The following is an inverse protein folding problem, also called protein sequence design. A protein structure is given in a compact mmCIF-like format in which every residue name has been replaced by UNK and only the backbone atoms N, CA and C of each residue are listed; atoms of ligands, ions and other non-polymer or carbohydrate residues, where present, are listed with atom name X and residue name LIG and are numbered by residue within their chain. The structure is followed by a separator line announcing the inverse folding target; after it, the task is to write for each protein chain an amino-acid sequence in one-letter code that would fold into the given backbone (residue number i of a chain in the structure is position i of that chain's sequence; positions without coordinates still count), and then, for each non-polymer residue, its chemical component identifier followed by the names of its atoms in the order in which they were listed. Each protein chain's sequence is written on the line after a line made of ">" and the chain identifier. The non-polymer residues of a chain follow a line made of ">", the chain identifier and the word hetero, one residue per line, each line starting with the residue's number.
data_IF_747357218040
#
_entry.id   IF_747357218040
#
_cell.length_a   1.000
_cell.length_b   1.000
_cell.length_c   1.000
_cell.angle_alpha   90.00
_cell.angle_beta   90.00
_cell.angle_gamma   90.00
#
_symmetry.space_group_name_H-M   'P 1'
#
loop_
_entity.id
_entity.type
_entity.pdbx_description
1 polymer ?
#
# COMPACT_ATOMS: atom_id res chain seq x y z
N UNK A 1 11.24 -6.30 31.29
CA UNK A 1 11.10 -4.75 30.38
C UNK A 1 10.85 -5.20 28.87
N UNK A 2 9.40 -4.72 28.59
CA UNK A 2 9.04 -5.03 27.26
C UNK A 2 10.08 -4.06 26.17
N UNK A 3 9.96 -5.29 24.74
CA UNK A 3 10.51 -4.68 23.18
C UNK A 3 10.15 -3.29 23.11
N UNK A 4 11.27 -2.21 22.55
CA UNK A 4 11.30 -0.84 22.08
C UNK A 4 12.09 -0.39 20.90
N UNK A 5 10.94 -0.52 20.33
CA UNK A 5 10.99 -0.11 18.81
C UNK A 5 11.16 1.54 18.44
N UNK A 6 12.27 1.93 17.69
CA UNK A 6 12.47 2.64 16.99
C UNK A 6 12.21 3.24 15.77
N UNK A 7 10.98 3.80 15.15
CA UNK A 7 10.83 3.69 13.69
C UNK A 7 10.98 5.38 13.05
N UNK A 8 11.84 4.87 11.99
CA UNK A 8 11.74 6.26 11.12
C UNK A 8 11.03 6.37 9.86
N UNK A 9 10.06 6.42 9.61
CA UNK A 9 9.04 6.69 8.95
C UNK A 9 8.84 7.63 7.86
N UNK A 10 8.94 7.59 6.48
CA UNK A 10 8.07 8.83 5.58
C UNK A 10 6.66 9.22 6.07
N UNK A 11 5.68 8.33 6.21
CA UNK A 11 4.21 8.31 6.41
C UNK A 11 4.16 7.44 7.88
N UNK A 12 2.80 7.71 8.62
CA UNK A 12 2.34 7.47 9.28
C UNK A 12 1.04 7.30 9.76
N UNK A 13 0.78 7.96 11.31
CA UNK A 13 -0.68 8.30 12.02
C UNK A 13 -0.80 10.06 11.44
N UNK A 14 -2.38 10.06 10.70
CA UNK A 14 -2.56 11.67 10.32
C UNK A 14 -1.58 12.02 8.93
N UNK A 15 -1.30 10.56 8.22
CA UNK A 15 -0.64 10.91 6.95
C UNK A 15 -1.77 10.21 6.51
N UNK A 16 -1.77 10.07 4.75
CA UNK A 16 -2.65 9.24 3.95
C UNK A 16 -2.02 8.08 2.86
N UNK A 17 -2.48 7.60 2.14
CA UNK A 17 -1.65 6.60 1.35
C UNK A 17 -1.69 5.22 1.43
N UNK A 18 -1.37 4.24 0.82
CA UNK A 18 -0.99 3.01 1.37
C UNK A 18 0.59 2.64 1.96
N UNK A 19 1.70 3.39 1.95
CA UNK A 19 2.68 3.47 3.11
C UNK A 19 2.20 3.79 4.31
N UNK A 20 1.58 5.13 4.71
CA UNK A 20 1.10 5.41 5.94
C UNK A 20 0.48 4.20 6.22
N UNK A 21 -0.97 3.65 5.67
CA UNK A 21 -1.60 2.51 5.78
C UNK A 21 -1.27 1.71 6.76
N UNK A 22 0.18 0.86 6.21
CA UNK A 22 0.74 -0.33 6.37
C UNK A 22 1.73 -0.02 7.31
N UNK A 23 2.55 0.99 7.42
CA UNK A 23 3.27 1.40 8.60
C UNK A 23 2.07 1.63 10.32
N UNK A 24 0.84 2.13 10.21
CA UNK A 24 -0.42 2.08 11.18
C UNK A 24 -0.67 0.76 11.67
N UNK A 25 -1.00 -0.13 10.23
CA UNK A 25 -1.35 -1.43 10.60
C UNK A 25 0.04 -2.54 11.12
N UNK A 26 1.32 -2.18 11.06
CA UNK A 26 2.68 -2.68 11.41
C UNK A 26 2.58 -2.43 13.00
N UNK A 27 2.20 -1.48 12.99
CA UNK A 27 2.51 -0.76 14.69
C UNK A 27 1.28 -0.97 15.56
N UNK A 28 0.11 -1.32 15.06
CA UNK A 28 -0.70 -1.66 15.74
C UNK A 28 -0.85 -2.99 16.19
N UNK A 29 -0.12 -3.77 14.85
CA UNK A 29 -0.29 -5.45 15.31
C UNK A 29 1.12 -5.55 16.42
N UNK A 30 2.10 -4.83 16.20
CA UNK A 30 3.40 -5.49 17.24
C UNK A 30 2.64 -4.25 18.91
N UNK A 31 1.86 -3.32 18.50
CA UNK A 31 1.29 -2.99 20.18
C UNK A 31 0.46 -3.88 20.73
N UNK A 32 1.67 -4.78 21.44
CA UNK A 32 0.72 -5.92 22.75
C UNK A 32 0.63 -5.73 24.10
N UNK A 33 0.88 -4.22 24.14
CA UNK A 33 0.93 -3.50 25.86
C UNK A 33 2.25 -3.88 26.42
N UNK A 34 2.65 -4.39 25.81
CA UNK A 34 4.33 -4.76 26.33
C UNK A 34 4.99 -3.93 25.66
N UNK A 35 5.20 -3.64 24.29
CA UNK A 35 5.98 -3.27 23.25
C UNK A 35 5.85 -1.96 23.52
N UNK A 36 6.87 -1.34 24.02
CA UNK A 36 6.99 0.04 23.18
C UNK A 36 7.63 0.99 21.88
N UNK A 37 6.49 1.51 21.25
CA UNK A 37 6.99 1.95 19.82
C UNK A 37 6.97 3.45 19.96
N UNK A 38 8.30 4.13 19.65
CA UNK A 38 8.69 5.43 18.91
C UNK A 38 8.58 5.78 17.75
N UNK A 39 7.37 6.57 17.35
CA UNK A 39 7.61 6.10 15.71
C UNK A 39 7.88 8.02 15.19
N UNK A 40 9.08 7.99 14.46
CA UNK A 40 9.33 9.73 13.64
C UNK A 40 8.98 9.66 12.49
N UNK A 41 7.89 10.34 12.25
CA UNK A 41 7.19 10.32 10.60
C UNK A 41 7.97 11.96 9.96
N UNK A 42 8.59 11.98 8.88
CA UNK A 42 8.12 13.27 8.17
C UNK A 42 7.36 13.71 8.09
N UNK A 43 5.82 13.08 7.51
CA UNK A 43 4.71 13.69 7.22
C UNK A 43 3.25 12.51 8.06
N UNK A 44 2.77 13.55 8.38
CA UNK A 44 1.58 13.44 9.24
C UNK A 44 1.39 13.50 10.33
N UNK A 45 0.51 14.40 11.11
CA UNK A 45 0.03 14.46 11.84
C UNK A 45 -0.94 13.75 13.37
N UNK A 46 -0.57 13.03 14.22
CA UNK A 46 -1.46 12.27 15.13
C UNK A 46 -2.26 12.95 16.72
N UNK A 47 -1.97 14.18 15.81
CA UNK A 47 -2.75 15.05 16.83
C UNK A 47 -3.77 14.88 17.39
N UNK A 48 -4.41 14.64 18.66
CA UNK A 48 -5.83 14.42 18.78
C UNK A 48 -6.33 12.77 18.45
N UNK A 49 -5.80 12.06 17.86
CA UNK A 49 -5.84 10.47 17.61
C UNK A 49 -5.25 9.86 19.10
N UNK A 50 -6.11 8.81 18.99
CA UNK A 50 -5.64 7.52 19.81
C UNK A 50 -5.23 6.63 19.70
N UNK A 51 -3.84 6.28 19.86
CA UNK A 51 -2.88 5.55 19.53
C UNK A 51 -3.23 4.43 20.42
N UNK A 52 -2.46 3.37 19.77
CA UNK A 52 -2.55 1.94 20.49
C UNK A 52 -1.65 2.26 21.66
N UNK A 53 -2.07 1.76 22.77
CA UNK A 53 -1.18 1.39 24.19
C UNK A 53 0.35 1.20 23.47
N UNK A 54 1.04 1.52 24.40
CA UNK A 54 2.91 1.45 24.08
C UNK A 54 3.09 2.29 23.02
N UNK A 55 2.05 2.67 21.62
CA UNK A 55 2.87 3.60 20.39
C UNK A 55 2.54 5.12 20.52
N UNK A 56 3.72 5.82 20.51
CA UNK A 56 3.98 7.20 20.32
C UNK A 56 4.43 7.51 19.47
N UNK A 57 3.72 9.24 18.54
CA UNK A 57 4.16 9.33 17.20
C UNK A 57 4.79 10.84 17.24
N UNK A 58 5.90 11.24 17.73
CA UNK A 58 6.30 12.12 17.47
C UNK A 58 5.61 13.02 16.15
N UNK A 59 5.52 14.78 16.62
CA UNK A 59 5.15 15.85 15.19
C UNK A 59 6.05 15.92 14.18
N UNK A 60 5.64 15.66 13.05
CA UNK A 60 6.45 15.60 11.70
C UNK A 60 7.73 16.10 11.70
N UNK A 61 8.86 16.12 11.32
CA UNK A 61 9.82 17.22 10.97
C UNK A 61 10.12 17.77 9.44
N UNK A 62 10.22 18.28 9.08
CA UNK A 62 10.45 18.59 7.36
C UNK A 62 11.86 18.56 7.31
N UNK A 63 13.06 18.52 5.83
CA UNK A 63 14.03 19.05 5.85
C UNK A 63 14.93 17.69 6.35
N UNK A 64 16.05 17.31 5.39
CA UNK A 64 16.73 15.99 6.10
C UNK A 64 17.33 16.41 7.65
N UNK A 65 18.29 17.16 7.46
CA UNK A 65 19.08 17.76 8.61
C UNK A 65 18.46 18.04 9.56
N UNK A 66 17.13 18.48 9.64
CA UNK A 66 16.39 18.47 10.57
C UNK A 66 15.77 17.49 11.55
N UNK A 67 15.10 16.33 10.40
CA UNK A 67 14.83 15.22 10.73
C UNK A 67 16.06 14.23 11.57
N UNK A 68 17.12 14.74 10.97
CA UNK A 68 18.38 13.67 11.56
C UNK A 68 18.89 13.90 13.00
N UNK A 69 18.60 15.15 13.05
CA UNK A 69 18.91 15.50 14.53
C UNK A 69 18.13 15.26 15.52
N UNK A 70 16.56 15.68 15.01
CA UNK A 70 15.51 15.09 15.81
C UNK A 70 15.56 13.59 16.33
N UNK A 71 15.96 12.82 14.85
CA UNK A 71 16.07 11.20 14.99
C UNK A 71 17.40 10.87 16.59
N UNK A 72 18.28 11.63 16.13
CA UNK A 72 19.51 11.66 17.24
C UNK A 72 19.08 11.49 18.45
N UNK A 73 18.22 12.79 18.75
CA UNK A 73 17.91 13.22 19.97
C UNK A 73 16.62 11.96 20.75
N UNK A 74 16.20 11.91 19.78
CA UNK A 74 14.56 10.72 19.95
C UNK A 74 15.22 9.41 20.53
N UNK A 75 16.46 9.11 19.71
CA UNK A 75 17.02 7.95 19.96
C UNK A 75 17.42 7.91 21.53
N UNK A 76 18.26 8.83 21.90
CA UNK A 76 19.03 9.05 22.83
C UNK A 76 18.12 9.26 24.45
N UNK A 77 17.16 9.80 24.13
CA UNK A 77 15.83 9.78 25.33
C UNK A 77 15.44 8.80 25.22
N UNK A 78 15.20 7.97 24.48
CA UNK A 78 13.71 6.68 23.58
C UNK A 78 15.17 5.37 24.32
N UNK A 79 15.82 5.49 25.01
CA UNK A 79 17.02 3.99 25.46
C UNK A 79 16.42 3.25 26.44
N UNK A 80 17.20 2.08 26.56
CA UNK A 80 17.44 1.27 25.61
C UNK A 80 16.59 0.75 24.04
N UNK A 81 16.97 0.78 23.23
CA UNK A 81 16.92 0.18 21.57
C UNK A 81 17.02 -0.73 21.23
N UNK A 82 15.72 -1.88 21.23
CA UNK A 82 16.02 -3.06 21.11
C UNK A 82 15.90 -3.20 19.07
N UNK A 83 15.02 -2.42 18.62
CA UNK A 83 14.75 -2.36 17.35
C UNK A 83 15.03 -1.01 16.64
N UNK A 84 15.67 -0.43 15.49
CA UNK A 84 15.33 0.14 14.77
C UNK A 84 15.15 -0.06 13.31
N UNK A 85 13.60 0.59 13.39
CA UNK A 85 12.72 0.21 11.99
C UNK A 85 12.83 1.03 11.07
N UNK A 86 13.27 0.96 9.46
CA UNK A 86 13.57 1.72 8.71
C UNK A 86 11.98 1.51 7.62
N UNK A 87 10.90 2.58 8.00
CA UNK A 87 10.48 2.10 7.13
C UNK A 87 9.87 2.58 5.25
N UNK A 88 10.81 3.06 5.24
CA UNK A 88 11.06 3.04 3.59
C UNK A 88 12.37 3.12 3.72
N UNK A 89 12.88 2.77 2.25
CA UNK A 89 14.65 2.21 1.91
C UNK A 89 15.27 3.63 1.88
N UNK A 90 14.67 4.67 1.83
CA UNK A 90 15.62 6.35 1.84
C UNK A 90 15.83 6.43 3.76
N UNK A 91 15.12 6.00 4.17
CA UNK A 91 15.76 6.19 5.94
C UNK A 91 16.91 5.47 6.20
N UNK A 92 17.46 4.19 5.53
CA UNK A 92 18.27 3.39 5.52
C UNK A 92 19.59 3.78 6.13
N UNK A 93 20.37 5.02 5.35
CA UNK A 93 21.60 5.44 6.06
C UNK A 93 21.23 6.11 7.53
N UNK A 94 20.23 6.58 8.01
CA UNK A 94 19.90 7.14 9.31
C UNK A 94 19.57 5.82 10.34
N UNK A 95 18.59 4.85 10.04
CA UNK A 95 18.46 3.87 10.90
C UNK A 95 19.54 2.46 11.12
N UNK A 96 20.73 2.65 10.16
CA UNK A 96 21.74 1.91 10.10
C UNK A 96 22.70 2.82 11.19
N UNK A 97 23.00 3.74 10.86
CA UNK A 97 23.47 4.67 12.12
C UNK A 97 22.93 4.60 13.26
N UNK A 98 21.68 4.58 14.03
CA UNK A 98 21.37 4.67 15.11
C UNK A 98 21.04 3.20 15.64
N UNK A 99 20.86 2.15 14.75
CA UNK A 99 20.57 0.86 15.33
C UNK A 99 22.50 -0.14 15.81
N UNK A 100 23.36 1.25 15.12
CA UNK A 100 24.48 0.62 15.50
C UNK A 100 25.28 1.36 16.22
N UNK A 101 24.46 2.76 16.77
CA UNK A 101 25.28 3.23 17.44
C UNK A 101 24.51 2.93 19.06
N UNK A 102 23.13 2.84 18.98
CA UNK A 102 22.49 1.86 20.51
C UNK A 102 22.54 0.22 20.45
N UNK A 103 23.09 -0.30 19.09
CA UNK A 103 23.34 -1.68 19.48
C UNK A 103 21.92 -2.54 19.08
N UNK A 104 21.05 -1.86 18.64
CA UNK A 104 19.68 -2.27 18.27
C UNK A 104 19.50 -3.27 16.73
N UNK A 105 18.96 -4.26 16.86
CA UNK A 105 18.76 -4.92 15.46
C UNK A 105 18.10 -3.57 14.22
N UNK A 106 18.31 -3.57 12.91
CA UNK A 106 18.50 -3.22 11.64
C UNK A 106 17.49 -3.46 11.01
N UNK A 107 16.04 -2.89 10.89
CA UNK A 107 14.91 -3.80 9.94
C UNK A 107 14.34 -2.60 9.03
N UNK A 108 14.59 -2.92 7.33
CA UNK A 108 14.28 -2.26 6.57
C UNK A 108 13.13 -2.83 6.04
N UNK A 109 12.16 -2.52 5.29
CA UNK A 109 10.97 -2.08 5.10
C UNK A 109 11.19 -1.31 3.31
N UNK A 110 10.89 -2.35 2.46
CA UNK A 110 10.67 -2.15 1.33
C UNK A 110 9.53 -2.17 0.60
N UNK A 111 8.84 -0.79 -0.12
CA UNK A 111 6.98 -1.00 -0.63
C UNK A 111 6.98 -1.37 -1.85
N UNK A 112 8.49 -1.61 -2.86
CA UNK A 112 8.26 -1.82 -3.99
C UNK A 112 9.05 -0.63 -5.15
N UNK A 113 8.57 0.18 -5.90
CA UNK A 113 8.72 1.07 -6.63
C UNK A 113 10.32 1.87 -5.89
N UNK A 114 10.29 1.88 -4.53
CA UNK A 114 11.42 1.99 -3.46
C UNK A 114 12.82 1.30 -4.15
N UNK A 115 12.91 0.09 -4.51
CA UNK A 115 13.68 -0.95 -4.80
C UNK A 115 13.71 -1.01 -5.74
N UNK A 116 12.90 -1.66 -7.09
CA UNK A 116 12.86 -1.71 -8.32
C UNK A 116 13.95 -1.53 -8.82
N UNK A 117 14.51 -0.27 -9.09
CA UNK A 117 15.75 0.10 -9.86
C UNK A 117 16.65 -0.40 -8.70
N UNK A 118 17.80 -1.36 -9.83
CA UNK A 118 19.52 -1.34 -9.09
C UNK A 118 19.52 -0.32 -7.86
N UNK A 119 19.37 -0.15 -6.96
CA UNK A 119 20.16 0.97 -6.64
C UNK A 119 21.81 0.66 -5.52
N UNK A 120 22.70 0.63 -6.24
CA UNK A 120 23.78 0.59 -6.28
C UNK A 120 24.70 1.30 -5.27
N UNK A 121 26.04 0.99 -4.94
CA UNK A 121 26.99 1.65 -3.43
C UNK A 121 26.32 1.69 -2.27
N UNK A 122 26.09 2.68 -1.74
CA UNK A 122 25.32 2.66 -0.74
C UNK A 122 24.17 2.06 0.12
N UNK A 123 23.27 2.39 -0.67
CA UNK A 123 21.84 1.96 -0.44
C UNK A 123 22.11 0.32 -0.28
N UNK A 124 22.50 -0.46 -1.53
CA UNK A 124 22.65 -1.83 -1.61
C UNK A 124 23.58 -2.13 -0.34
N UNK A 125 24.32 -1.60 0.06
CA UNK A 125 25.76 -1.74 1.22
C UNK A 125 24.27 -1.54 2.88
N UNK A 126 23.96 -0.87 2.93
CA UNK A 126 22.84 -0.17 3.96
C UNK A 126 22.13 -1.58 4.22
N UNK A 127 20.92 -1.96 2.85
CA UNK A 127 20.01 -3.00 3.02
C UNK A 127 20.97 -4.30 3.39
N UNK A 128 22.15 -4.79 2.67
CA UNK A 128 22.57 -5.90 2.90
C UNK A 128 23.21 -5.80 4.43
N UNK A 129 23.26 -5.09 5.23
CA UNK A 129 23.58 -5.45 6.26
C UNK A 129 22.25 -5.26 7.37
N UNK A 130 21.15 -5.48 6.55
CA UNK A 130 19.82 -5.70 7.69
C UNK A 130 19.81 -7.07 8.62
N UNK A 131 19.28 -6.72 9.43
CA UNK A 131 19.17 -8.16 10.02
C UNK A 131 18.17 -8.49 9.40
N UNK A 132 16.59 -7.83 9.02
CA UNK A 132 15.53 -8.11 8.64
C UNK A 132 14.95 -6.92 7.66
N UNK A 133 14.77 -8.13 6.64
CA UNK A 133 14.24 -6.80 5.19
C UNK A 133 12.69 -7.49 5.32
N UNK A 134 11.65 -6.50 4.89
CA UNK A 134 10.47 -6.98 4.77
C UNK A 134 10.29 -6.19 3.41
N UNK A 135 9.38 -6.89 2.57
CA UNK A 135 9.25 -6.40 1.42
C UNK A 135 7.12 -6.96 1.01
N UNK A 136 6.64 -6.00 0.46
CA UNK A 136 5.44 -6.18 0.81
C UNK A 136 4.43 -7.04 -0.08
N UNK A 137 5.57 -7.33 -1.22
CA UNK A 137 5.18 -8.55 -2.44
C UNK A 137 6.29 -9.44 -2.49
N UNK A 138 5.58 -10.85 -2.91
CA UNK A 138 6.70 -12.03 -3.42
C UNK A 138 7.48 -11.18 -5.00
N UNK A 139 6.60 -10.38 -5.67
CA UNK A 139 7.56 -9.91 -6.69
C UNK A 139 8.91 -8.76 -6.20
N UNK A 140 8.65 -8.02 -5.13
CA UNK A 140 9.46 -6.98 -4.32
C UNK A 140 10.29 -7.68 -3.75
N UNK A 141 10.09 -8.76 -3.03
CA UNK A 141 11.33 -9.62 -3.01
C UNK A 141 11.98 -10.24 -3.93
N UNK A 142 11.58 -10.55 -5.00
CA UNK A 142 12.32 -11.42 -5.65
C UNK A 142 13.22 -10.31 -6.69
N UNK A 143 12.51 -9.35 -6.86
CA UNK A 143 13.30 -7.63 -7.47
C UNK A 143 14.56 -7.39 -6.45
N UNK A 144 14.44 -7.39 -5.09
CA UNK A 144 15.37 -7.25 -4.40
C UNK A 144 16.47 -8.02 -4.49
N UNK A 145 16.26 -9.37 -4.25
CA UNK A 145 16.87 -10.83 -4.34
C UNK A 145 18.11 -10.20 -5.74
N UNK A 146 17.71 -10.12 -6.65
CA UNK A 146 18.33 -10.05 -7.47
C UNK A 146 19.47 -8.96 -7.94
N UNK A 147 19.56 -8.01 -7.20
CA UNK A 147 20.61 -6.89 -6.73
C UNK A 147 21.51 -6.72 -5.50
N UNK A 148 20.41 -7.41 -4.50
CA UNK A 148 21.16 -7.66 -3.37
C UNK A 148 21.39 -9.15 -2.85
N UNK A 149 22.95 -8.96 -2.79
CA UNK A 149 23.54 -10.11 -1.94
C UNK A 149 23.22 -10.72 -0.44
N UNK A 150 21.87 -10.92 -0.30
CA UNK A 150 21.36 -11.12 1.11
C UNK A 150 20.76 -12.43 1.07
N UNK A 151 21.17 -13.37 2.38
CA UNK A 151 20.35 -14.54 2.44
C UNK A 151 19.14 -14.93 2.27
N UNK A 152 18.38 -15.53 1.22
CA UNK A 152 16.98 -15.24 1.11
C UNK A 152 16.23 -15.50 2.71
N UNK A 153 16.01 -16.22 3.84
CA UNK A 153 15.95 -16.02 4.75
C UNK A 153 16.04 -14.77 5.49
N UNK A 154 16.86 -14.10 5.25
CA UNK A 154 16.42 -12.25 6.02
C UNK A 154 15.76 -11.45 4.96
N UNK A 155 15.02 -11.82 4.00
CA UNK A 155 14.28 -10.83 3.29
C UNK A 155 12.78 -11.65 3.07
N UNK A 156 12.05 -11.52 4.23
CA UNK A 156 10.42 -11.82 4.12
C UNK A 156 9.69 -11.09 3.37
N UNK A 157 8.87 -11.78 3.03
CA UNK A 157 7.38 -10.88 2.72
C UNK A 157 6.05 -10.82 3.56
N UNK A 158 5.58 -9.69 4.05
CA UNK A 158 4.55 -9.57 4.92
C UNK A 158 3.90 -8.20 4.35
N UNK A 159 2.92 -8.71 3.28
CA UNK A 159 1.57 -8.19 2.77
C UNK A 159 1.14 -7.05 2.92
N UNK A 160 0.69 -6.04 1.97
CA UNK A 160 -0.66 -5.34 2.74
C UNK A 160 -1.63 -6.30 3.61
N UNK A 161 -2.40 -5.76 4.30
CA UNK A 161 -3.81 -6.13 5.05
C UNK A 161 -4.90 -5.74 4.47
N UNK A 162 -5.87 -6.05 4.76
CA UNK A 162 -7.38 -5.55 4.34
C UNK A 162 -7.84 -5.05 5.85
N UNK A 163 -8.61 -4.11 6.00
CA UNK A 163 -9.47 -3.77 7.13
C UNK A 163 -10.97 -4.40 6.95
N UNK A 164 -11.13 -4.57 8.59
CA UNK A 164 -12.45 -5.30 8.53
C UNK A 164 -13.83 -4.20 8.23
N UNK A 165 -13.60 -3.58 7.43
CA UNK A 165 -14.82 -2.71 7.47
C UNK A 165 -14.90 -2.79 6.13
N UNK A 166 -14.39 -3.44 5.30
CA UNK A 166 -14.16 -3.75 3.69
C UNK A 166 -14.93 -4.78 3.81
N UNK A 167 -16.27 -5.56 3.79
CA UNK A 167 -17.01 -6.44 4.11
C UNK A 167 -18.23 -6.41 2.65
N UNK A 168 -18.75 -7.76 1.84
CA UNK A 168 -19.51 -7.85 1.34
C UNK A 168 -21.07 -6.87 2.10
N UNK A 169 -21.95 -6.64 0.98
CA UNK A 169 -22.99 -6.09 1.54
C UNK A 169 -24.17 -4.89 0.35
N UNK A 170 -25.00 -4.65 0.92
CA UNK A 170 -25.02 -3.85 0.00
C UNK A 170 -24.64 -2.41 -0.02
N UNK A 171 -24.73 -1.50 -1.41
CA UNK A 171 -24.19 0.29 -1.03
C UNK A 171 -25.98 0.63 -0.42
N UNK A 172 -25.76 1.79 0.03
CA UNK A 172 -26.17 2.86 0.03
C UNK A 172 -27.54 3.17 -0.54
N UNK A 173 -29.11 2.99 -0.59
CA UNK A 173 -29.98 2.94 -1.82
C UNK A 173 -29.73 4.13 -2.21
N UNK A 174 -29.49 5.26 -2.06
CA UNK A 174 -29.39 6.66 -2.24
C UNK A 174 -28.16 7.28 -2.90
N UNK A 175 -27.31 6.54 -2.66
CA UNK A 175 -25.66 6.81 -2.91
C UNK A 175 -25.35 7.13 -5.06
N UNK A 176 -26.15 5.89 -5.38
CA UNK A 176 -26.29 5.98 -6.85
C UNK A 176 -27.00 7.28 -7.54
N UNK A 177 -27.70 7.75 -6.69
CA UNK A 177 -28.60 8.83 -7.29
C UNK A 177 -27.69 10.33 -6.46
N UNK A 178 -26.92 10.22 -5.62
CA UNK A 178 -26.28 11.39 -4.67
C UNK A 178 -25.08 11.55 -5.71
N UNK A 179 -24.80 10.55 -6.45
CA UNK A 179 -23.59 10.88 -7.63
C UNK A 179 -23.49 10.91 -8.71
N UNK A 180 -25.34 11.03 -9.17
CA UNK A 180 -25.68 11.19 -10.59
C UNK A 180 -25.56 10.09 -11.42
N UNK A 181 -25.52 8.76 -10.73
CA UNK A 181 -24.92 7.76 -11.86
C UNK A 181 -26.36 7.12 -13.00
N UNK A 182 -26.16 6.76 -13.92
CA UNK A 182 -27.03 6.20 -14.33
C UNK A 182 -27.60 4.87 -13.60
N UNK A 183 -28.50 4.22 -14.84
CA UNK A 183 -28.79 2.44 -14.55
C UNK A 183 -27.91 1.49 -14.81
N UNK A 184 -26.88 1.83 -15.30
CA UNK A 184 -25.70 1.19 -16.17
C UNK A 184 -25.14 0.50 -15.31
N UNK A 185 -23.72 -0.05 -15.70
CA UNK A 185 -22.71 -0.70 -14.79
C UNK A 185 -21.58 0.39 -14.76
N UNK A 186 -21.21 -0.11 -13.31
CA UNK A 186 -20.25 1.23 -12.81
C UNK A 186 -19.07 0.14 -12.70
N UNK A 187 -17.76 1.08 -13.42
CA UNK A 187 -16.23 0.63 -13.40
C UNK A 187 -15.75 1.62 -12.52
N UNK A 188 -14.88 0.69 -11.64
CA UNK A 188 -14.78 1.84 -10.26
C UNK A 188 -13.09 1.85 -10.22
N UNK A 189 -12.02 2.83 -10.05
CA UNK A 189 -11.13 2.84 -9.93
C UNK A 189 -10.76 3.77 -8.76
N UNK A 190 -10.17 3.63 -7.61
CA UNK A 190 -9.77 4.25 -6.66
C UNK A 190 -8.01 4.31 -6.31
N UNK A 191 -7.94 5.70 -6.07
CA UNK A 191 -6.09 6.17 -5.83
C UNK A 191 -5.90 7.46 -6.45
N UNK A 192 -4.27 7.90 -5.85
CA UNK A 192 -4.13 8.75 -5.98
C UNK A 192 -3.63 9.31 -7.29
N UNK A 193 -4.11 10.21 -7.83
CA UNK A 193 -4.20 11.24 -9.56
C UNK A 193 -2.96 11.96 -9.30
N UNK A 194 -1.75 10.90 -9.20
CA UNK A 194 -0.43 11.53 -9.11
C UNK A 194 0.15 12.06 -10.19
N UNK A 195 0.98 12.72 -10.91
CA UNK A 195 1.85 12.74 -11.76
C UNK A 195 2.92 11.81 -11.94
N UNK A 196 3.35 11.54 -10.91
CA UNK A 196 4.47 10.51 -11.00
C UNK A 196 3.92 8.96 -10.80
N UNK A 197 2.67 9.10 -10.78
CA UNK A 197 1.76 7.70 -10.72
C UNK A 197 0.84 7.50 -12.14
N UNK A 198 1.33 7.82 -13.12
CA UNK A 198 0.67 7.52 -14.40
C UNK A 198 0.28 5.64 -14.47
N UNK A 199 1.44 5.39 -14.25
CA UNK A 199 1.68 3.80 -14.14
C UNK A 199 0.12 2.96 -13.99
N UNK A 200 -0.74 3.93 -13.29
CA UNK A 200 -1.93 2.94 -12.99
C UNK A 200 -3.21 3.12 -13.79
N UNK A 201 -2.43 3.07 -15.39
CA UNK A 201 -3.85 2.92 -16.61
C UNK A 201 -4.91 3.85 -16.37
N UNK A 202 -4.38 4.80 -16.39
CA UNK A 202 -6.65 5.62 -16.08
C UNK A 202 -6.86 5.75 -18.00
N UNK A 203 -5.80 6.04 -18.45
CA UNK A 203 -6.17 6.56 -20.22
C UNK A 203 -6.33 5.04 -20.37
N UNK A 204 -5.52 3.78 -20.36
CA UNK A 204 -6.14 2.65 -20.94
C UNK A 204 -7.67 2.26 -21.00
N UNK A 205 -8.29 2.48 -19.31
CA UNK A 205 -9.54 2.24 -19.55
C UNK A 205 -10.33 3.35 -20.20
N UNK A 206 -10.00 4.72 -20.21
CA UNK A 206 -10.85 5.79 -20.83
C UNK A 206 -10.73 5.11 -22.73
N UNK A 207 -9.88 4.99 -23.07
CA UNK A 207 -9.57 4.74 -24.49
C UNK A 207 -10.79 3.28 -24.78
N UNK A 208 -10.99 2.46 -24.11
CA UNK A 208 -12.09 1.35 -24.38
C UNK A 208 -13.54 1.86 -24.08
N UNK A 209 -13.74 2.51 -22.74
CA UNK A 209 -15.36 2.99 -22.88
C UNK A 209 -15.88 3.07 -24.09
N UNK A 210 -15.88 3.83 -25.31
CA UNK A 210 -16.50 4.06 -26.11
C UNK A 210 -16.96 2.71 -26.84
N UNK A 211 -16.34 1.93 -26.80
CA UNK A 211 -16.85 0.32 -27.60
C UNK A 211 -17.41 -0.27 -26.74
N UNK A 212 -17.17 -0.35 -25.45
CA UNK A 212 -18.02 -0.60 -24.32
C UNK A 212 -19.69 -0.16 -23.79
N UNK A 213 -19.73 0.73 -24.21
CA UNK A 213 -20.61 1.54 -24.40
C UNK A 213 -21.83 1.49 -25.42
N UNK A 214 -21.16 0.86 -26.42
CA UNK A 214 -22.50 0.30 -27.36
C UNK A 214 -22.75 -0.98 -27.01
N UNK A 215 -22.25 -1.99 -26.18
CA UNK A 215 -23.25 -2.80 -25.67
C UNK A 215 -23.94 -2.38 -24.11
N UNK A 216 -23.12 -1.59 -23.54
CA UNK A 216 -23.76 -0.74 -22.13
C UNK A 216 -23.82 0.26 -22.30
N UNK A 217 -25.02 1.38 -22.84
CA UNK A 217 -25.14 2.70 -23.23
C UNK A 217 -25.15 3.35 -22.13
N UNK A 218 -24.95 3.34 -20.69
CA UNK A 218 -25.16 3.50 -19.38
C UNK A 218 -24.02 3.61 -18.43
N UNK A 219 -22.95 2.74 -19.30
CA UNK A 219 -22.06 2.13 -18.38
C UNK A 219 -21.40 3.55 -18.11
N UNK A 220 -20.61 3.87 -16.62
CA UNK A 220 -19.95 4.65 -16.25
C UNK A 220 -18.43 3.95 -15.77
N UNK A 221 -16.96 5.13 -15.61
CA UNK A 221 -15.98 4.80 -15.18
C UNK A 221 -16.11 5.86 -14.08
N UNK A 222 -16.10 5.65 -12.80
CA UNK A 222 -16.19 6.27 -11.63
C UNK A 222 -14.60 6.14 -11.18
N UNK A 223 -14.09 7.55 -11.03
CA UNK A 223 -12.79 7.68 -10.83
C UNK A 223 -12.57 8.31 -8.74
N UNK A 224 -12.16 7.86 -7.95
CA UNK A 224 -12.42 8.25 -7.03
C UNK A 224 -10.66 8.11 -6.62
N UNK A 225 -10.57 9.75 -6.11
CA UNK A 225 -8.85 10.29 -5.58
C UNK A 225 -8.45 11.42 -6.30
N UNK A 226 -7.61 12.09 -5.87
CA UNK A 226 -7.32 13.42 -5.97
C UNK A 226 -5.65 13.44 -6.35
N UNK A 227 -5.30 14.45 -6.94
CA UNK A 227 -3.95 14.85 -7.38
C UNK A 227 -3.44 16.06 -8.49
N UNK A 228 -2.40 16.03 -8.39
CA UNK A 228 -1.46 17.10 -9.64
C UNK A 228 -1.73 16.48 -10.86
N UNK A 229 -1.91 15.52 -11.43
CA UNK A 229 -2.17 14.88 -12.31
C UNK A 229 -3.70 15.03 -13.13
N UNK A 230 -4.92 15.29 -11.98
CA UNK A 230 -6.28 15.14 -12.31
C UNK A 230 -7.06 16.06 -13.00
N UNK A 231 -6.12 17.12 -13.54
CA UNK A 231 -6.63 18.08 -14.53
C UNK A 231 -6.38 17.21 -15.93
N UNK A 232 -5.47 16.69 -16.41
CA UNK A 232 -4.97 16.51 -17.58
C UNK A 232 -5.36 14.91 -17.62
N UNK A 233 -5.62 14.25 -16.64
CA UNK A 233 -6.70 12.94 -16.45
C UNK A 233 -8.38 13.79 -17.27
N UNK A 234 -8.80 14.46 -16.41
CA UNK A 234 -10.45 14.67 -16.66
C UNK A 234 -10.25 15.03 -17.81
N UNK A 235 -9.26 16.13 -18.72
CA UNK A 235 -9.07 16.62 -20.30
C UNK A 235 -9.11 15.04 -20.80
N UNK A 236 -8.13 13.93 -20.84
CA UNK A 236 -8.25 13.09 -21.75
C UNK A 236 -9.07 11.89 -21.37
N UNK A 237 -10.05 12.21 -20.46
CA UNK A 237 -11.44 11.59 -20.70
C UNK A 237 -12.17 11.89 -21.30
N UNK A 238 -12.16 13.30 -21.32
CA UNK A 238 -12.82 14.22 -22.15
C UNK A 238 -12.62 13.89 -23.79
N UNK A 239 -11.85 13.65 -24.35
CA UNK A 239 -11.07 13.57 -25.81
C UNK A 239 -11.47 12.13 -25.76
N UNK A 240 -11.19 11.23 -24.93
CA UNK A 240 -11.19 9.54 -25.11
C UNK A 240 -12.10 9.23 -24.99
N UNK A 241 -13.14 9.57 -23.67
CA UNK A 241 -14.82 8.72 -23.18
C UNK A 241 -15.39 10.06 -23.42
N UNK A 242 -16.21 11.09 -23.96
CA UNK A 242 -17.23 11.94 -23.95
C UNK A 242 -18.31 11.73 -22.81
N UNK A 243 -18.28 11.91 -21.46
CA UNK A 243 -19.39 11.66 -20.78
C UNK A 243 -19.27 10.52 -19.85
N UNK A 244 -18.38 9.61 -20.02
CA UNK A 244 -18.60 7.86 -19.45
C UNK A 244 -17.94 8.10 -18.19
N UNK A 245 -16.80 9.33 -18.16
CA UNK A 245 -16.41 9.48 -16.92
C UNK A 245 -16.76 9.98 -16.07
N UNK A 246 -16.61 10.02 -14.20
CA UNK A 246 -16.83 10.84 -13.58
C UNK A 246 -16.13 10.51 -12.40
N UNK A 247 -15.47 12.06 -12.14
CA UNK A 247 -14.46 12.22 -11.28
C UNK A 247 -14.70 12.08 -10.08
N UNK A 248 -14.69 11.77 -8.72
CA UNK A 248 -15.40 12.39 -7.69
C UNK A 248 -14.13 12.94 -6.72
N UNK A 249 -13.25 13.28 -7.38
CA UNK A 249 -12.49 13.81 -5.67
C UNK A 249 -11.57 12.84 -4.85
N UNK A 250 -11.71 13.24 -4.09
CA UNK A 250 -10.95 12.52 -2.71
C UNK A 250 -12.06 12.14 -1.91
N UNK A 251 -12.46 10.78 -1.71
CA UNK A 251 -13.60 10.29 -1.07
C UNK A 251 -12.50 10.16 0.52
N UNK A 252 -13.49 9.92 1.45
CA UNK A 252 -12.97 9.92 2.67
C UNK A 252 -12.50 8.09 2.84
N UNK A 253 -11.87 7.60 3.22
CA UNK A 253 -11.63 6.88 3.93
C UNK A 253 -12.90 5.43 4.48
N UNK A 254 -13.70 6.25 5.35
CA UNK A 254 -15.38 5.79 5.86
C UNK A 254 -16.36 5.81 4.81
N UNK A 255 -15.81 6.21 3.71
CA UNK A 255 -17.08 6.17 2.72
C UNK A 255 -16.91 4.95 1.66
N UNK A 256 -14.98 4.54 1.28
CA UNK A 256 -14.66 3.89 0.76
C UNK A 256 -15.75 1.86 0.82
N UNK A 257 -16.00 1.82 1.30
CA UNK A 257 -16.54 0.34 1.42
C UNK A 257 -17.81 0.60 0.75
N UNK A 258 -18.28 1.70 1.09
CA UNK A 258 -19.94 1.77 0.06
C UNK A 258 -19.57 1.79 -1.40
N UNK A 259 -18.76 3.07 -1.59
CA UNK A 259 -18.45 2.99 -2.75
C UNK A 259 -18.16 1.53 -3.46
N UNK A 260 -17.32 0.70 -2.74
CA UNK A 260 -16.44 -0.59 -3.68
C UNK A 260 -17.89 -1.31 -3.33
N UNK A 261 -18.63 -1.29 -2.80
CA UNK A 261 -19.98 -2.37 -2.76
C UNK A 261 -21.11 -1.83 -3.79
N UNK A 262 -21.10 -0.66 -4.03
CA UNK A 262 -21.94 0.05 -5.05
C UNK A 262 -21.64 0.07 -6.91
N UNK A 263 -20.14 -0.33 -6.91
CA UNK A 263 -19.38 -0.75 -8.24
C UNK A 263 -19.65 -1.92 -8.79
N UNK A 264 -19.75 -2.44 -9.62
CA UNK A 264 -19.81 -3.64 -10.31
C UNK A 264 -18.64 -4.12 -11.34
N UNK A 265 -17.57 -3.33 -10.94
CA UNK A 265 -16.03 -3.97 -11.68
C UNK A 265 -15.02 -2.88 -11.03
N UNK A 266 -14.08 -3.14 -10.42
CA UNK A 266 -13.26 -2.80 -9.47
C UNK A 266 -11.90 -2.44 -11.89
N UNK A 267 -11.38 -1.69 -12.04
CA UNK A 267 -10.31 -1.18 -12.49
C UNK A 267 -9.07 -0.80 -12.87
N UNK A 268 -8.32 -1.10 -12.58
CA UNK A 268 -6.58 -0.54 -12.14
C UNK A 268 -5.89 -1.07 -13.25
N UNK A 269 -5.45 -1.33 -14.49
CA UNK A 269 -4.56 -1.86 -15.49
C UNK A 269 -3.29 -1.42 -15.21
N UNK A 270 -2.43 -1.03 -13.23
CA UNK A 270 -1.66 -0.86 -13.64
C UNK A 270 -0.47 -1.31 -14.07
N UNK A 271 0.80 -0.76 -14.81
CA UNK A 271 1.95 -1.60 -15.22
C UNK A 271 2.93 -1.64 -13.61
N UNK A 272 2.89 -0.85 -12.75
CA UNK A 272 3.95 -0.70 -11.57
C UNK A 272 3.11 -1.00 -10.36
N UNK A 273 3.32 -2.05 -9.83
CA UNK A 273 1.94 -1.59 -8.40
C UNK A 273 3.30 -2.22 -7.18
N UNK A 274 3.04 -1.89 -5.69
CA UNK A 274 4.01 -2.24 -4.84
C UNK A 274 3.71 -3.56 -4.46
N UNK A 275 1.91 -3.36 -4.21
CA UNK A 275 1.21 -4.67 -4.16
C UNK A 275 -0.16 -4.52 -4.46
N UNK A 276 -0.55 -3.48 -4.05
CA UNK A 276 -1.91 -3.02 -4.58
C UNK A 276 -3.25 -3.29 -3.72
N UNK A 277 -3.40 -2.78 -2.38
CA UNK A 277 -4.07 -2.79 -1.34
C UNK A 277 -5.61 -3.04 -1.65
N UNK A 278 -5.76 -1.84 -2.51
CA UNK A 278 -7.25 -1.54 -3.39
C UNK A 278 -7.83 -2.80 -4.06
N UNK A 279 -7.24 -2.92 -4.75
CA UNK A 279 -7.71 -4.77 -5.10
C UNK A 279 -7.69 -5.34 -3.99
N UNK A 280 -7.49 -5.73 -2.94
CA UNK A 280 -8.17 -6.28 -1.94
C UNK A 280 -9.22 -5.84 -1.37
N UNK A 281 -9.55 -4.37 -1.24
CA UNK A 281 -9.82 -3.78 -0.84
C UNK A 281 -11.40 -3.90 -1.44
N UNK A 282 -11.45 -3.86 -2.46
CA UNK A 282 -12.39 -4.23 -3.67
C UNK A 282 -13.03 -5.69 -3.64
N UNK A 283 -12.10 -6.40 -3.46
CA UNK A 283 -12.80 -7.54 -3.66
C UNK A 283 -13.34 -8.44 -2.01
N UNK A 284 -12.52 -7.81 -1.25
CA UNK A 284 -13.35 -8.02 0.32
C UNK A 284 -14.94 -7.39 0.11
N UNK A 285 -14.87 -6.54 -0.28
CA UNK A 285 -16.23 -5.53 -0.05
C UNK A 285 -17.21 -6.82 -1.94
N UNK A 286 -16.50 -7.98 -2.07
CA UNK A 286 -17.47 -8.94 -3.33
C UNK A 286 -17.15 -8.10 -4.71
N UNK A 287 -16.42 -6.90 -4.81
CA UNK A 287 -16.20 -6.79 -6.24
C UNK A 287 -14.89 -7.30 -7.00
N UNK A 288 -15.33 -8.02 -8.12
CA UNK A 288 -14.63 -8.49 -9.11
C UNK A 288 -12.93 -7.58 -9.06
N UNK A 289 -11.96 -7.51 -9.88
CA UNK A 289 -10.85 -6.75 -10.27
C UNK A 289 -10.18 -7.67 -11.17
N UNK A 290 -9.65 -5.75 -11.95
CA UNK A 290 -9.07 -6.18 -12.96
C UNK A 290 -7.89 -5.53 -12.61
N UNK A 291 -6.84 -6.30 -12.63
CA UNK A 291 -5.03 -5.29 -12.50
C UNK A 291 -4.32 -5.42 -13.64
N UNK A 292 -3.30 -4.90 -13.71
CA UNK A 292 -2.23 -4.66 -14.79
C UNK A 292 -1.18 -5.64 -14.68
N UNK A 293 -0.53 -6.02 -15.54
CA UNK A 293 0.57 -6.96 -15.59
C UNK A 293 1.87 -6.23 -14.87
N UNK A 294 2.33 -6.32 -14.10
CA UNK A 294 3.34 -5.48 -13.50
C UNK A 294 3.41 -5.41 -11.77
N UNK A 295 4.71 -5.65 -11.27
CA UNK A 295 4.67 -5.25 -10.05
C UNK A 295 4.21 -6.18 -9.21
N UNK A 296 3.94 -6.10 -7.77
CA UNK A 296 2.80 -7.01 -7.24
C UNK A 296 1.90 -7.14 -7.08
N UNK A 297 0.97 -6.59 -8.46
CA UNK A 297 -0.24 -6.90 -9.06
C UNK A 297 -0.81 -8.74 -8.46
N UNK A 298 -0.12 -9.70 -8.85
CA UNK A 298 -0.22 -10.34 -8.70
C UNK A 298 -0.12 -11.43 -7.47
N UNK A 299 0.22 -11.13 -6.56
CA UNK A 299 -0.38 -11.27 -4.72
C UNK A 299 -0.86 -10.30 -4.32
N UNK A 300 -1.54 -9.15 -4.85
CA UNK A 300 -3.16 -8.87 -4.27
C UNK A 300 -3.71 -9.47 -5.39
N UNK A 301 -4.22 -10.05 -6.36
CA UNK A 301 -5.03 -11.04 -7.04
C UNK A 301 -4.74 -12.21 -7.38
N UNK A 302 -4.41 -13.20 -6.32
CA UNK A 302 -3.96 -14.42 -6.07
C UNK A 302 -4.93 -15.37 -7.42
N UNK A 303 -5.89 -15.24 -7.47
CA UNK A 303 -6.42 -16.02 -8.55
C UNK A 303 -7.79 -15.70 -9.28
N UNK A 304 -8.15 -16.57 -9.82
CA UNK A 304 -9.62 -16.01 -10.71
C UNK A 304 -11.12 -15.95 -10.21
N UNK A 305 -10.82 -16.32 -8.75
CA UNK A 305 -12.21 -16.12 -7.82
C UNK A 305 -12.39 -14.47 -7.05
N UNK A 306 -10.79 -13.95 -7.34
CA UNK A 306 -10.60 -12.26 -6.97
C UNK A 306 -11.08 -11.58 -8.58
N UNK A 307 -10.47 -11.81 -9.20
CA UNK A 307 -10.07 -11.28 -10.62
C UNK A 307 -9.18 -11.76 -12.06
N UNK A 308 -8.96 -10.69 -12.48
CA UNK A 308 -7.96 -11.41 -13.59
C UNK A 308 -6.77 -10.12 -13.51
N UNK A 309 -5.47 -10.40 -14.27
CA UNK A 309 -4.38 -9.35 -14.77
C UNK A 309 -4.53 -9.19 -16.32
N UNK A 310 -4.56 -7.87 -16.97
CA UNK A 310 -4.37 -7.88 -18.26
C UNK A 310 -2.90 -7.00 -18.51
N UNK A 311 -2.43 -7.09 -19.94
CA UNK A 311 -1.87 -6.16 -20.41
C UNK A 311 -2.26 -4.82 -20.75
N UNK A 312 -2.22 -3.75 -19.76
CA UNK A 312 -2.74 -2.59 -20.05
C UNK A 312 -2.31 -1.82 -21.48
N UNK A 313 -1.53 -2.55 -22.34
CA UNK A 313 -1.01 -1.78 -23.27
C UNK A 313 -2.31 -2.33 -24.39
N UNK A 314 -2.61 -4.02 -24.32
CA UNK A 314 -3.39 -4.60 -25.12
C UNK A 314 -4.85 -3.97 -24.74
N UNK A 315 -5.54 -3.08 -25.52
CA UNK A 315 -6.74 -2.37 -25.52
C UNK A 315 -7.83 -3.30 -25.54
N UNK A 316 -7.39 -4.51 -26.67
CA UNK A 316 -8.67 -5.55 -26.85
C UNK A 316 -8.86 -6.50 -25.60
N UNK A 317 -7.90 -7.07 -25.30
CA UNK A 317 -7.45 -7.79 -24.03
C UNK A 317 -8.71 -7.00 -23.05
N UNK A 318 -8.30 -5.81 -22.43
CA UNK A 318 -8.49 -4.73 -21.51
C UNK A 318 -10.04 -5.22 -21.82
N UNK A 319 -10.64 -4.93 -22.40
CA UNK A 319 -12.30 -4.60 -23.29
C UNK A 319 -12.54 -5.87 -22.91
N UNK A 320 -12.21 -6.68 -23.30
CA UNK A 320 -12.95 -8.11 -23.35
C UNK A 320 -12.65 -8.73 -21.83
N UNK A 321 -11.58 -8.50 -21.01
CA UNK A 321 -11.51 -8.56 -19.73
C UNK A 321 -12.72 -8.14 -18.91
N UNK A 322 -13.07 -6.50 -19.72
CA UNK A 322 -13.71 -5.84 -18.62
C UNK A 322 -15.59 -6.61 -18.55
N UNK A 323 -15.81 -7.22 -19.87
CA UNK A 323 -16.95 -7.88 -20.54
C UNK A 323 -17.07 -8.90 -19.60
N UNK A 324 -16.10 -9.63 -19.54
CA UNK A 324 -16.02 -10.93 -18.92
C UNK A 324 -16.41 -11.04 -17.69
N UNK A 325 -15.58 -9.88 -16.74
CA UNK A 325 -15.68 -10.22 -15.33
C UNK A 325 -17.27 -10.00 -14.95
N UNK A 326 -17.89 -8.62 -15.59
CA UNK A 326 -18.93 -7.56 -15.57
C UNK A 326 -20.02 -9.33 -15.66
N UNK A 327 -20.16 -10.02 -16.50
CA UNK A 327 -20.57 -11.23 -16.67
C UNK A 327 -20.69 -12.11 -15.86
N UNK A 328 -19.46 -12.35 -15.11
CA UNK A 328 -19.19 -13.26 -14.08
C UNK A 328 -19.98 -13.11 -12.61
N UNK A 329 -20.35 -11.57 -12.41
CA UNK A 329 -20.73 -11.03 -10.94
C UNK A 329 -19.61 -11.19 -10.12
N UNK A 330 -20.48 -11.46 -8.75
CA UNK A 330 -19.43 -10.47 -7.59
C UNK A 330 -17.98 -11.83 -7.25
N UNK A 331 -17.12 -11.38 -6.84
CA UNK A 331 -15.91 -11.84 -6.12
C UNK A 331 -16.46 -13.18 -4.99
N UNK A 332 -15.43 -13.94 -5.01
CA UNK A 332 -15.45 -14.74 -3.66
C UNK A 332 -14.52 -14.38 -2.67
N UNK A 333 -14.93 -13.32 -1.87
CA UNK A 333 -14.81 -12.87 -0.66
C UNK A 333 -13.94 -13.12 0.14
N UNK A 334 -13.91 -14.80 0.53
CA UNK A 334 -13.09 -15.66 1.21
C UNK A 334 -11.48 -16.01 0.25
N UNK A 335 -11.28 -15.36 -0.68
CA UNK A 335 -10.02 -15.88 -1.42
C UNK A 335 -9.08 -14.64 -0.87
N UNK A 336 -9.88 -13.20 0.02
CA UNK A 336 -8.89 -12.57 0.04
C UNK A 336 -8.94 -12.30 1.50
N UNK A 337 -9.27 -13.81 2.64
CA UNK A 337 -9.48 -13.87 3.66
C UNK A 337 -7.24 -14.15 4.60
N UNK A 338 -6.55 -14.83 3.42
CA UNK A 338 -5.26 -14.87 3.80
C UNK A 338 -4.77 -13.56 4.09
N UNK A 339 -5.47 -12.49 3.86
CA UNK A 339 -5.30 -11.01 3.93
C UNK A 339 -5.48 -10.16 5.04
N UNK A 340 -6.53 -10.97 5.76
CA UNK A 340 -7.63 -10.11 6.93
C UNK A 340 -6.40 -9.59 8.04
N UNK A 341 -6.98 -8.74 8.28
CA UNK A 341 -6.20 -7.97 9.73
C UNK A 341 -5.78 -9.08 10.83
N UNK A 342 -6.06 -9.76 11.05
CA UNK A 342 -5.78 -11.02 11.99
C UNK A 342 -4.41 -12.30 11.64
N UNK A 343 -4.58 -12.05 10.27
CA UNK A 343 -3.57 -13.37 9.85
C UNK A 343 -2.36 -12.13 9.46
N UNK A 344 -2.11 -11.40 9.26
CA UNK A 344 -1.45 -10.07 9.01
C UNK A 344 -0.66 -9.74 10.72
N UNK A 345 -1.78 -9.61 11.96
CA UNK A 345 -0.89 -9.39 13.14
C UNK A 345 -0.33 -10.26 13.71
N UNK A 346 -0.84 -12.08 13.36
CA UNK A 346 0.11 -12.94 13.48
C UNK A 346 2.10 -13.11 12.70
N UNK A 347 1.63 -12.82 11.35
CA UNK A 347 2.80 -12.82 10.78
C UNK A 347 3.62 -11.47 11.03
N UNK A 348 3.06 -10.50 11.54
CA UNK A 348 4.27 -9.19 11.61
C UNK A 348 4.51 -9.47 13.22
N UNK A 349 3.80 -10.15 14.45
CA UNK A 349 4.44 -10.81 15.62
C UNK A 349 4.94 -11.94 15.73
N UNK A 350 4.94 -12.96 14.42
CA UNK A 350 6.10 -13.58 14.54
C UNK A 350 7.23 -13.70 13.71
N UNK A 351 7.33 -12.57 12.70
CA UNK A 351 8.52 -11.72 12.47
C UNK A 351 9.43 -10.80 13.38
N UNK A 352 8.82 -10.43 14.07
CA UNK A 352 9.01 -9.78 15.13
C UNK A 352 10.03 -10.71 16.15
N UNK A 353 8.73 -11.27 16.25
CA UNK A 353 9.59 -12.59 17.53
C UNK A 353 10.92 -13.14 16.90
N UNK A 354 10.82 -13.51 15.78
CA UNK A 354 12.39 -14.37 14.80
C UNK A 354 12.95 -13.12 15.35
N UNK A 355 13.53 -11.73 14.44
CA UNK A 355 14.20 -10.87 14.41
C UNK A 355 14.85 -10.81 16.32
N UNK A 356 13.56 -10.49 16.89
CA UNK A 356 14.23 -10.16 19.01
C UNK A 356 15.32 -11.45 19.25
N UNK A 357 14.92 -12.92 18.74
CA UNK A 357 15.90 -14.06 19.06
C UNK A 357 16.78 -13.75 18.47
N UNK A 358 17.03 -13.08 17.36
CA UNK A 358 18.49 -13.30 16.80
C UNK A 358 19.89 -12.27 17.87
N UNK A 359 21.26 -12.60 17.92
CA UNK A 359 21.70 -12.18 18.86
C UNK A 359 21.98 -10.92 17.64
N UNK A 360 22.43 -10.02 19.11
CA UNK A 360 22.72 -8.37 18.72
C UNK A 360 24.02 -8.50 18.21
N UNK A 361 24.02 -7.48 17.22
CA UNK A 361 25.65 -6.93 16.16
C UNK A 361 26.25 -6.59 17.30
N UNK A 362 27.04 -6.98 17.90
CA UNK A 362 28.42 -6.44 19.17
C UNK A 362 28.81 -5.22 17.85
N UNK A 363 28.80 -4.24 18.50
CA UNK A 363 29.53 -3.23 18.07
C UNK A 363 30.60 -3.13 18.01
N UNK A 364 31.43 -4.17 16.73
CA UNK A 364 32.41 -4.37 16.36
C UNK A 364 33.35 -2.90 16.30
N UNK A 365 34.02 -2.16 17.22
CA UNK A 365 34.44 -0.70 17.20
C UNK A 365 34.88 0.21 15.76
N UNK A 366 34.27 1.21 15.74
CA UNK A 366 34.58 1.93 14.77
C UNK A 366 36.03 2.56 15.03
#
# INVERSE_FOLDING_TARGET
>A
MGARILALVSDCYGARGGIARYNQDLFDALADGSTEILILPRHGDASGMVLQAGVRQNPSIFGRLGFSLAAIVAAWRFRPIDTVFCGHVFMAPLGFLLARLFGARYWVQAHGTDIWQDRRGLVRWLIRNADLVTTVSRETRRILLAWVDLPPERVRVLPDTVRDVFTPGPAPAALRDRLKLGSGPILLTVGRLASNERYKGHEPVFSVLPGLREKYPDLVHVVAGDGDDRQRLEAAAAELAPGAVRFLGFVPDADLPDLYRLADLYVMPSTEEGFGIVYLEAAACGLRVIGGKGGGTADAIPDERVGVIVDPVDRAALASAIEQQLAQGKADPVAVEPYRRSHFVAAARALYARLAAQPRRMSSGL
#
